data_IF_942025986116
#
_entry.id   IF_942025986116
#
_cell.length_a   1.000
_cell.length_b   1.000
_cell.length_c   1.000
_cell.angle_alpha   90.00
_cell.angle_beta   90.00
_cell.angle_gamma   90.00
#
_symmetry.space_group_name_H-M   'P 1'
#
loop_
_entity.id
_entity.type
_entity.pdbx_description
1 polymer ?
#
# COMPACT_ATOMS: atom_id res chain seq x y z
N UNK A 1 4.92 -15.98 12.10
CA UNK A 1 5.14 -15.15 10.47
C UNK A 1 3.85 -14.02 10.77
N UNK A 2 3.12 -14.76 10.60
CA UNK A 2 1.22 -14.23 9.92
C UNK A 2 0.75 -13.19 11.48
N UNK A 3 1.13 -13.70 12.75
CA UNK A 3 0.55 -12.99 14.28
C UNK A 3 1.45 -11.93 14.19
N UNK A 4 2.38 -11.82 13.66
CA UNK A 4 3.54 -10.54 13.82
C UNK A 4 2.72 -9.60 12.71
N UNK A 5 2.96 -10.14 11.15
CA UNK A 5 2.29 -9.53 10.21
C UNK A 5 1.32 -8.16 10.41
N UNK A 6 0.02 -9.24 11.11
CA UNK A 6 -0.91 -8.57 11.49
C UNK A 6 -1.27 -7.80 12.58
N UNK A 7 -0.50 -8.41 13.33
CA UNK A 7 0.41 -7.58 14.78
C UNK A 7 0.68 -6.21 14.76
N UNK A 8 1.94 -6.21 14.18
CA UNK A 8 1.77 -4.66 13.72
C UNK A 8 1.77 -3.84 12.81
N UNK A 9 0.52 -4.66 11.85
CA UNK A 9 -0.53 -3.92 11.44
C UNK A 9 -1.58 -2.99 12.45
N UNK A 10 -1.78 -3.77 13.03
CA UNK A 10 -3.05 -3.40 14.36
C UNK A 10 -2.07 -1.97 15.19
N UNK A 11 -0.50 -2.97 15.62
CA UNK A 11 0.06 -1.82 16.50
C UNK A 11 0.18 -0.42 15.76
N UNK A 12 0.85 -0.33 14.73
CA UNK A 12 0.62 0.84 13.32
C UNK A 12 -0.46 1.95 13.55
N UNK A 13 -1.96 0.82 13.45
CA UNK A 13 -3.09 1.84 13.49
C UNK A 13 -3.37 2.59 14.35
N UNK A 14 -2.70 1.95 16.04
CA UNK A 14 -3.67 2.24 16.83
C UNK A 14 -2.32 3.56 17.10
N UNK A 15 -1.11 3.28 17.08
CA UNK A 15 -0.04 4.62 17.55
C UNK A 15 -0.21 5.86 16.64
N UNK A 16 -0.64 5.16 15.49
CA UNK A 16 -1.02 6.12 13.81
C UNK A 16 -2.42 7.11 14.19
N UNK A 17 -3.09 6.67 14.90
CA UNK A 17 -4.50 7.03 15.03
C UNK A 17 -5.38 6.66 13.84
N UNK A 18 -5.25 5.39 14.06
CA UNK A 18 -6.14 4.75 12.52
C UNK A 18 -6.07 6.02 10.88
N UNK A 19 -4.86 5.80 10.47
CA UNK A 19 -4.60 6.64 9.12
C UNK A 19 -5.66 5.83 8.12
N UNK A 20 -6.38 4.51 8.10
CA UNK A 20 -6.70 4.46 6.90
C UNK A 20 -8.22 4.88 7.02
N UNK A 21 -9.13 5.51 8.19
CA UNK A 21 -9.89 6.10 8.15
C UNK A 21 -9.87 7.25 7.89
N UNK A 22 -8.85 7.85 8.94
CA UNK A 22 -8.78 9.40 8.83
C UNK A 22 -8.32 9.87 8.00
N UNK A 23 -7.48 9.51 6.86
CA UNK A 23 -7.34 10.04 5.47
C UNK A 23 -8.30 9.21 4.11
N UNK A 24 -8.75 8.26 4.63
CA UNK A 24 -9.55 7.47 3.31
C UNK A 24 -10.26 8.48 2.10
N UNK A 25 -10.95 9.31 2.67
CA UNK A 25 -11.27 10.22 1.61
C UNK A 25 -10.30 11.22 1.14
N UNK A 26 -9.68 11.73 1.48
CA UNK A 26 -8.65 12.58 1.62
C UNK A 26 -7.42 11.78 0.19
N UNK A 27 -6.98 10.81 0.25
CA UNK A 27 -6.60 10.11 -0.23
C UNK A 27 -7.07 9.89 -2.16
N UNK A 28 -8.11 9.62 -1.92
CA UNK A 28 -9.11 9.28 -3.16
C UNK A 28 -9.10 10.58 -3.76
N UNK A 29 -9.23 11.84 -3.29
CA UNK A 29 -9.39 13.20 -3.77
C UNK A 29 -8.06 13.27 -4.66
N UNK A 30 -6.74 13.01 -3.93
CA UNK A 30 -5.44 13.45 -4.18
C UNK A 30 -5.40 12.26 -5.45
N UNK A 31 -5.17 11.33 -5.34
CA UNK A 31 -5.30 10.49 -6.28
C UNK A 31 -5.85 10.72 -7.91
N UNK A 32 -7.20 11.00 -7.45
CA UNK A 32 -7.90 11.16 -8.75
C UNK A 32 -8.44 13.12 -8.90
N UNK A 33 -7.96 13.29 -8.16
CA UNK A 33 -8.20 14.61 -8.56
C UNK A 33 -7.10 15.34 -8.89
N UNK A 34 -5.77 14.27 -9.42
CA UNK A 34 -4.68 15.01 -10.01
C UNK A 34 -4.82 14.11 -11.06
N UNK A 35 -5.31 13.42 -11.90
CA UNK A 35 -5.50 12.85 -12.74
C UNK A 35 -5.34 13.78 -13.80
N UNK A 36 -4.21 13.43 -14.97
CA UNK A 36 -3.86 14.67 -16.14
C UNK A 36 -3.56 15.79 -15.30
N UNK A 37 -2.55 15.86 -14.69
CA UNK A 37 -1.93 17.23 -14.10
C UNK A 37 -0.68 16.64 -13.95
N UNK A 38 0.42 17.72 -14.62
CA UNK A 38 1.71 17.40 -14.60
C UNK A 38 2.26 17.38 -13.09
N UNK A 39 2.74 16.05 -12.74
CA UNK A 39 3.68 16.43 -11.41
C UNK A 39 3.87 17.27 -11.16
N UNK A 40 3.76 18.18 -9.47
CA UNK A 40 4.26 19.52 -9.06
C UNK A 40 5.34 18.58 -8.18
N UNK A 41 6.71 18.95 -8.47
CA UNK A 41 7.44 18.57 -7.28
C UNK A 41 8.46 17.70 -7.48
N UNK A 42 9.85 17.26 -6.77
CA UNK A 42 10.75 16.23 -7.19
C UNK A 42 10.58 14.75 -6.93
N UNK A 43 9.68 14.65 -8.00
CA UNK A 43 8.84 12.96 -8.38
C UNK A 43 9.38 12.68 -9.66
N UNK A 44 9.54 11.51 -9.95
CA UNK A 44 10.02 10.79 -11.76
C UNK A 44 8.24 10.39 -12.24
N UNK A 45 7.90 10.53 -11.28
CA UNK A 45 5.93 9.98 -11.99
C UNK A 45 4.67 10.83 -10.97
N UNK A 46 4.06 10.83 -11.67
CA UNK A 46 2.72 11.41 -11.32
C UNK A 46 1.74 10.75 -10.24
N UNK A 47 1.21 10.83 -8.97
CA UNK A 47 0.42 10.43 -8.07
C UNK A 47 -0.42 9.32 -8.49
N UNK A 48 -1.05 9.53 -9.84
CA UNK A 48 -1.94 8.53 -10.29
C UNK A 48 -1.07 7.58 -11.29
N UNK A 49 -0.01 7.55 -11.85
CA UNK A 49 0.99 6.93 -12.53
C UNK A 49 1.87 5.73 -11.33
N UNK A 50 1.89 6.28 -10.11
CA UNK A 50 2.46 5.63 -9.03
C UNK A 50 1.50 4.62 -8.15
N UNK A 51 0.41 5.35 -8.45
CA UNK A 51 -1.20 4.17 -8.06
C UNK A 51 -0.27 3.22 -9.34
N UNK A 52 -0.97 3.45 -10.55
CA UNK A 52 -0.90 2.45 -11.35
C UNK A 52 -0.08 1.58 -11.58
N UNK A 53 1.11 1.65 -11.38
CA UNK A 53 2.38 0.76 -11.30
C UNK A 53 1.96 -0.13 -9.62
N UNK A 54 1.87 0.54 -8.64
CA UNK A 54 1.71 -0.21 -7.75
C UNK A 54 0.47 -1.06 -7.88
N UNK A 55 -0.39 -0.99 -8.30
CA UNK A 55 -1.95 -1.51 -8.40
C UNK A 55 -1.37 -3.01 -9.98
N UNK A 56 -0.27 -2.20 -10.70
CA UNK A 56 -0.28 -3.58 -11.85
C UNK A 56 0.77 -4.50 -10.69
N UNK A 57 1.40 -4.38 -10.18
CA UNK A 57 2.45 -4.76 -9.34
C UNK A 57 1.47 -5.84 -8.34
N UNK A 58 0.98 -5.38 -7.72
CA UNK A 58 -0.49 -6.26 -7.13
C UNK A 58 -1.84 -7.29 -7.60
N UNK A 59 -1.78 -6.69 -8.43
CA UNK A 59 -3.17 -7.74 -8.73
C UNK A 59 -2.91 -8.28 -10.04
N UNK A 60 -2.89 -9.81 -9.82
CA UNK A 60 -2.48 -10.94 -10.52
C UNK A 60 -3.44 -12.23 -10.55
N UNK A 61 -3.33 -13.01 -11.69
CA UNK A 61 -3.62 -14.47 -10.89
C UNK A 61 -3.68 -15.15 -10.18
N UNK A 62 -2.47 -14.64 -9.43
CA UNK A 62 -2.88 -15.16 -7.40
C UNK A 62 -3.31 -14.67 -7.04
N UNK A 63 -3.72 -13.27 -6.92
CA UNK A 63 -5.61 -12.54 -6.08
C UNK A 63 -6.53 -13.41 -6.46
N UNK A 64 -6.87 -14.06 -7.91
CA UNK A 64 -8.11 -14.63 -8.12
C UNK A 64 -7.96 -15.99 -7.48
N UNK A 65 -6.99 -16.42 -7.86
CA UNK A 65 -6.88 -18.14 -7.27
C UNK A 65 -6.86 -18.05 -6.12
N UNK A 66 -5.85 -17.56 -5.73
CA UNK A 66 -5.47 -16.93 -4.33
C UNK A 66 -7.16 -17.02 -3.26
N UNK A 67 -7.90 -16.03 -3.52
CA UNK A 67 -8.86 -15.66 -3.12
C UNK A 67 -10.16 -17.37 -3.01
N UNK A 68 -9.92 -17.80 -4.65
CA UNK A 68 -11.04 -18.93 -4.60
C UNK A 68 -10.43 -20.00 -3.76
N UNK A 69 -9.08 -20.23 -3.68
CA UNK A 69 -8.33 -21.53 -2.91
C UNK A 69 -9.10 -21.66 -1.06
N UNK A 70 -8.62 -19.76 -0.92
CA UNK A 70 -9.41 -19.68 0.33
C UNK A 70 -10.47 -19.80 0.82
N UNK A 71 -11.14 -19.62 -0.38
CA UNK A 71 -12.78 -19.59 -0.04
C UNK A 71 -13.19 -21.09 0.11
N UNK A 72 -12.30 -21.86 -1.39
CA UNK A 72 -13.33 -23.16 -1.19
C UNK A 72 -12.62 -24.06 -0.11
N UNK A 73 -11.19 -24.03 0.56
CA UNK A 73 -10.51 -24.41 1.86
C UNK A 73 -11.07 -23.86 3.33
N UNK A 74 -11.27 -22.38 3.33
CA UNK A 74 -11.20 -22.04 4.77
C UNK A 74 -13.02 -21.61 4.83
N UNK A 75 -14.00 -21.85 4.08
CA UNK A 75 -15.20 -21.86 3.60
C UNK A 75 -15.97 -20.16 3.54
N UNK A 76 -16.71 -19.33 3.50
CA UNK A 76 -17.01 -17.91 3.24
C UNK A 76 -16.59 -17.21 4.52
N UNK A 77 -16.20 -17.62 5.82
CA UNK A 77 -15.36 -16.84 6.65
C UNK A 77 -14.14 -16.49 6.30
N UNK A 78 -13.43 -17.02 5.63
CA UNK A 78 -12.27 -16.79 4.76
C UNK A 78 -11.89 -14.93 4.27
N UNK A 79 -13.64 -14.54 3.72
CA UNK A 79 -13.65 -13.31 2.88
C UNK A 79 -13.38 -12.24 3.88
N UNK A 80 -14.11 -12.30 5.26
CA UNK A 80 -14.44 -11.53 6.36
C UNK A 80 -12.83 -11.50 6.80
N UNK A 81 -11.95 -12.58 7.15
CA UNK A 81 -10.80 -12.57 7.61
C UNK A 81 -9.79 -11.46 6.30
N UNK A 82 -10.02 -11.48 5.16
CA UNK A 82 -9.19 -11.07 4.43
C UNK A 82 -9.36 -9.33 3.93
N UNK A 83 -10.77 -9.86 4.29
CA UNK A 83 -11.11 -7.94 4.73
C UNK A 83 -10.67 -7.48 5.52
N UNK A 84 -10.01 -8.13 7.11
CA UNK A 84 -9.70 -7.58 8.10
C UNK A 84 -8.26 -7.85 8.38
N UNK A 85 -7.86 -8.10 7.42
CA UNK A 85 -6.09 -8.15 7.56
C UNK A 85 -5.56 -7.22 6.14
N UNK A 86 -6.63 -6.58 5.14
CA UNK A 86 -6.52 -5.43 3.98
C UNK A 86 -6.51 -4.34 5.10
N UNK A 87 -7.21 -3.99 5.90
CA UNK A 87 -7.35 -3.10 7.03
C UNK A 87 -6.20 -2.34 7.63
N UNK A 88 -6.20 -3.95 8.62
CA UNK A 88 -4.73 -3.22 9.06
C UNK A 88 -3.49 -3.28 8.32
N UNK A 89 -3.54 -3.87 7.10
CA UNK A 89 -2.68 -3.87 6.05
C UNK A 89 -2.37 -2.52 5.31
N UNK A 90 -3.39 -1.89 5.02
CA UNK A 90 -3.06 -0.32 4.56
C UNK A 90 -1.81 0.44 5.73
N UNK A 91 -2.18 0.77 6.52
CA UNK A 91 -1.72 1.07 7.69
C UNK A 91 -0.07 0.71 7.51
N UNK A 92 -0.24 -0.67 7.97
CA UNK A 92 1.73 -1.03 7.54
C UNK A 92 2.22 -0.94 6.19
N UNK A 93 1.21 -0.53 4.61
CA UNK A 93 1.80 -0.20 3.24
C UNK A 93 2.08 1.30 3.90
N UNK A 94 0.72 2.12 4.29
CA UNK A 94 1.73 3.75 4.15
C UNK A 94 2.78 4.02 4.87
N UNK A 95 3.11 2.97 6.24
CA UNK A 95 4.35 3.57 7.23
C UNK A 95 5.58 3.03 5.99
N UNK A 96 5.50 2.06 5.36
CA UNK A 96 6.72 1.32 4.52
C UNK A 96 6.77 2.26 3.32
N UNK A 97 5.84 2.96 2.70
CA UNK A 97 5.68 4.05 1.92
C UNK A 97 6.52 5.30 1.94
N UNK A 98 6.01 5.38 3.22
CA UNK A 98 6.39 6.89 3.99
C UNK A 98 7.96 6.74 4.47
N UNK A 99 8.52 5.54 4.74
CA UNK A 99 9.88 5.43 5.01
C UNK A 99 10.41 5.57 3.96
N UNK A 100 10.48 4.52 3.08
CA UNK A 100 11.08 4.73 0.92
C UNK A 100 11.02 6.10 0.64
N UNK A 101 10.19 7.09 1.04
CA UNK A 101 10.17 8.48 0.99
C UNK A 101 10.86 9.35 1.68
N UNK A 102 11.36 8.82 2.78
CA UNK A 102 12.20 9.26 3.65
C UNK A 102 13.53 9.32 3.28
N UNK A 103 14.25 8.07 3.01
CA UNK A 103 14.83 7.30 2.94
C UNK A 103 15.33 6.78 1.07
N UNK A 104 15.44 7.64 0.98
CA UNK A 104 15.41 7.81 -1.01
C UNK A 104 16.99 8.36 -1.13
N UNK A 105 17.51 7.22 -2.20
CA UNK A 105 18.31 7.82 -2.77
C UNK A 105 18.25 8.48 -4.37
N UNK A 106 19.44 8.81 -4.27
CA UNK A 106 19.84 9.15 -5.81
C UNK A 106 20.95 7.93 -6.65
N UNK A 107 20.51 6.92 -7.41
CA UNK A 107 21.76 6.72 -8.26
C UNK A 107 22.68 7.39 -8.80
N UNK A 108 23.59 7.25 -9.54
CA UNK A 108 24.26 7.74 -10.27
C UNK A 108 23.95 8.03 -11.76
N UNK A 109 22.64 8.35 -12.33
CA UNK A 109 22.14 8.50 -13.50
C UNK A 109 20.69 9.44 -12.87
N UNK A 110 21.09 9.94 -11.70
CA UNK A 110 20.02 10.43 -11.06
C UNK A 110 18.98 10.34 -10.88
N UNK A 111 18.27 8.68 -11.07
CA UNK A 111 17.11 8.64 -10.76
C UNK A 111 16.58 7.84 -9.20
N UNK A 112 15.47 8.33 -8.72
CA UNK A 112 14.94 8.01 -7.40
C UNK A 112 14.92 7.02 -7.16
N UNK A 113 15.44 6.09 -6.03
CA UNK A 113 16.02 4.64 -5.69
C UNK A 113 15.35 4.64 -3.96
N UNK A 114 14.29 3.99 -3.60
CA UNK A 114 14.03 3.92 -2.25
C UNK A 114 13.31 2.30 -2.17
N UNK A 115 13.36 1.85 -1.01
CA UNK A 115 12.28 0.99 -0.57
C UNK A 115 12.80 0.30 0.88
N UNK A 116 12.64 -0.57 1.11
CA UNK A 116 13.33 -1.14 2.41
C UNK A 116 14.16 -1.89 2.69
N UNK A 117 14.98 -2.09 1.37
CA UNK A 117 16.16 -2.01 1.43
C UNK A 117 16.85 -0.55 1.94
N UNK A 118 16.45 0.05 1.87
CA UNK A 118 17.68 1.71 1.93
C UNK A 118 17.07 2.15 3.39
N UNK A 119 16.05 1.50 4.32
CA UNK A 119 15.69 1.86 5.75
C UNK A 119 16.25 1.01 6.66
#
# INVERSE_FOLDING_TARGET
>A
MLALLVGTGIYLSVILGFPQVRYFGFMFKEVLGKIGKKAEGEGTISAFGALSVALASTIGSGNIAGAATALHLGGPGALFWMWITAIFGMTTKMTEVSLAVKFREKDAAGNWRGGTMYV
#
